data_IF_299971155991
#
_entry.id   IF_299971155991
#
_cell.length_a   1.000
_cell.length_b   1.000
_cell.length_c   1.000
_cell.angle_alpha   90.00
_cell.angle_beta   90.00
_cell.angle_gamma   90.00
#
_symmetry.space_group_name_H-M   'P 1'
#
loop_
_entity.id
_entity.type
_entity.pdbx_description
1 polymer ?
#
# COMPACT_ATOMS: atom_id res chain seq x y z
N UNK A 1 -6.73 -18.38 21.57
CA UNK A 1 -7.40 -19.55 21.32
C UNK A 1 -8.18 -18.73 19.70
N UNK A 2 -7.72 -18.73 18.34
CA UNK A 2 -8.87 -18.41 17.30
C UNK A 2 -9.17 -19.44 16.68
N UNK A 3 -10.95 -19.71 16.97
CA UNK A 3 -11.29 -20.53 16.48
C UNK A 3 -11.46 -21.30 14.91
N UNK A 4 -11.42 -22.36 14.56
CA UNK A 4 -11.25 -23.26 12.83
C UNK A 4 -12.08 -22.25 12.02
N UNK A 5 -13.09 -22.14 12.63
CA UNK A 5 -14.12 -20.99 11.63
C UNK A 5 -13.53 -19.35 11.75
N UNK A 6 -12.54 -19.04 12.70
CA UNK A 6 -12.18 -17.58 12.19
C UNK A 6 -10.85 -17.52 11.06
N UNK A 7 -10.00 -18.79 11.45
CA UNK A 7 -9.40 -19.25 10.32
C UNK A 7 -9.79 -19.18 8.94
N UNK A 8 -10.84 -20.14 8.66
CA UNK A 8 -11.18 -20.37 7.65
C UNK A 8 -11.84 -18.99 6.46
N UNK A 9 -12.97 -17.84 7.67
CA UNK A 9 -13.38 -16.97 7.29
C UNK A 9 -12.05 -15.43 7.01
N UNK A 10 -11.10 -15.69 7.26
CA UNK A 10 -9.60 -14.97 7.54
C UNK A 10 -8.84 -15.10 6.05
N UNK A 11 -8.54 -16.74 5.68
CA UNK A 11 -8.39 -16.86 4.95
C UNK A 11 -9.38 -17.06 3.57
N UNK A 12 -10.35 -16.70 3.37
CA UNK A 12 -10.99 -16.90 2.64
C UNK A 12 -11.35 -15.44 2.29
N UNK A 13 -11.27 -14.54 3.24
CA UNK A 13 -11.52 -13.26 2.92
C UNK A 13 -10.43 -12.37 2.82
N UNK A 14 -9.09 -12.65 2.67
CA UNK A 14 -7.64 -12.32 2.50
C UNK A 14 -7.77 -11.63 0.78
N UNK A 15 -8.07 -12.68 -0.07
CA UNK A 15 -7.81 -12.18 -1.71
C UNK A 15 -8.87 -11.20 -2.09
N UNK A 16 -10.38 -11.61 -1.35
CA UNK A 16 -11.49 -10.92 -1.94
C UNK A 16 -11.03 -9.29 -1.30
N UNK A 17 -10.26 -9.29 -0.10
CA UNK A 17 -9.71 -7.50 0.35
C UNK A 17 -8.85 -7.13 -0.14
N UNK A 18 -7.80 -7.93 -0.88
CA UNK A 18 -6.77 -7.41 -1.71
C UNK A 18 -7.27 -7.18 -3.07
N UNK A 19 -8.05 -7.86 -4.00
CA UNK A 19 -9.05 -7.29 -4.81
C UNK A 19 -9.55 -6.31 -4.36
N UNK A 20 -10.36 -5.79 -3.50
CA UNK A 20 -10.84 -4.70 -3.41
C UNK A 20 -9.78 -2.99 -3.40
N UNK A 21 -8.73 -3.74 -2.24
CA UNK A 21 -7.47 -3.01 -2.39
C UNK A 21 -7.13 -1.84 -3.55
N UNK A 22 -6.76 -3.29 -4.59
CA UNK A 22 -6.34 -2.93 -6.03
C UNK A 22 -6.99 -1.99 -6.28
N UNK A 23 -8.61 -2.92 -6.75
CA UNK A 23 -9.80 -2.06 -7.37
C UNK A 23 -9.79 -0.47 -6.91
N UNK A 24 -9.70 -0.27 -5.83
CA UNK A 24 -9.83 1.05 -4.93
C UNK A 24 -8.74 1.84 -5.44
N UNK A 25 -7.21 1.29 -5.65
CA UNK A 25 -5.93 1.90 -5.88
C UNK A 25 -6.44 2.37 -7.51
N UNK A 26 -6.73 1.35 -8.51
CA UNK A 26 -6.98 1.99 -10.01
C UNK A 26 -8.08 2.77 -10.20
N UNK A 27 -9.30 2.60 -9.31
CA UNK A 27 -10.70 3.34 -9.21
C UNK A 27 -10.16 5.12 -8.52
N UNK A 28 -9.44 4.96 -8.22
CA UNK A 28 -8.56 6.41 -7.47
C UNK A 28 -8.43 7.40 -8.74
N UNK A 29 -8.45 6.64 -10.15
CA UNK A 29 -8.02 7.76 -11.82
C UNK A 29 -9.50 8.69 -11.39
N UNK A 30 -10.40 7.67 -11.28
CA UNK A 30 -11.93 8.30 -11.80
C UNK A 30 -12.79 8.41 -11.11
N UNK A 31 -12.43 8.31 -9.81
CA UNK A 31 -13.87 8.28 -8.72
C UNK A 31 -13.29 8.80 -7.36
N UNK A 32 -13.81 8.44 -6.35
CA UNK A 32 -13.47 8.42 -5.19
C UNK A 32 -12.75 7.19 -4.54
N UNK A 33 -11.42 7.22 -4.26
CA UNK A 33 -10.88 6.48 -3.86
C UNK A 33 -9.49 6.80 -4.25
N UNK A 34 -8.59 6.57 -3.25
CA UNK A 34 -6.92 6.37 -3.77
C UNK A 34 -6.02 5.89 -2.70
N UNK A 35 -4.44 5.99 -3.26
CA UNK A 35 -3.53 5.19 -2.48
C UNK A 35 -3.81 4.75 -0.95
N UNK A 36 -3.92 5.79 -0.09
CA UNK A 36 -4.13 5.64 1.46
C UNK A 36 -5.32 4.50 1.59
N UNK A 37 -6.25 4.59 1.58
CA UNK A 37 -7.48 4.12 1.27
C UNK A 37 -7.13 2.30 1.16
N UNK A 38 -6.86 2.37 -0.63
CA UNK A 38 -6.41 1.22 -1.05
C UNK A 38 -5.06 0.37 0.29
N UNK A 39 -4.33 0.89 0.73
CA UNK A 39 -3.39 0.35 1.30
C UNK A 39 -3.79 0.07 3.18
N UNK A 40 -4.33 0.81 3.56
CA UNK A 40 -5.18 0.53 4.64
C UNK A 40 -6.22 -0.66 4.28
N UNK A 41 -6.69 -0.83 3.33
CA UNK A 41 -7.64 -1.86 3.06
C UNK A 41 -6.19 -3.22 2.56
N UNK A 42 -5.59 -3.26 1.80
CA UNK A 42 -5.00 -4.27 2.44
C UNK A 42 -4.07 -4.76 3.34
N UNK A 43 -3.86 -3.30 4.37
CA UNK A 43 -2.71 -3.83 5.42
C UNK A 43 -4.09 -4.32 6.59
N UNK A 44 -4.95 -4.25 6.72
CA UNK A 44 -6.45 -4.87 7.11
C UNK A 44 -6.14 -6.43 7.01
N UNK A 45 -6.54 -6.61 5.62
CA UNK A 45 -6.15 -7.88 5.25
C UNK A 45 -5.30 -8.47 5.81
N UNK A 46 -3.95 -8.55 6.08
CA UNK A 46 -2.91 -9.39 6.15
C UNK A 46 -3.04 -8.87 8.08
N UNK A 47 -2.96 -7.56 8.23
CA UNK A 47 -3.28 -7.70 9.86
C UNK A 47 -4.80 -9.14 10.50
N UNK A 48 -5.72 -9.47 9.72
CA UNK A 48 -6.56 -10.02 9.66
C UNK A 48 -6.14 -11.72 9.94
N UNK A 49 -4.90 -12.22 9.29
CA UNK A 49 -3.96 -13.10 9.01
C UNK A 49 -3.43 -13.18 9.78
N UNK A 50 -2.40 -12.18 10.61
CA UNK A 50 -1.70 -12.25 11.60
C UNK A 50 -2.40 -12.40 12.61
N UNK A 51 -3.91 -11.94 13.02
CA UNK A 51 -4.63 -12.36 14.21
C UNK A 51 -5.08 -13.55 14.19
N UNK A 52 -5.67 -14.42 13.06
CA UNK A 52 -5.78 -15.83 12.87
C UNK A 52 -4.92 -16.60 13.16
N UNK A 53 -3.95 -16.50 12.75
CA UNK A 53 -2.49 -17.76 12.53
C UNK A 53 -1.76 -17.51 13.35
N UNK A 54 -1.43 -16.02 13.84
CA UNK A 54 -0.25 -15.38 14.39
C UNK A 54 0.69 -14.76 13.56
N UNK A 55 1.60 -14.14 14.06
CA UNK A 55 2.84 -13.19 13.08
C UNK A 55 3.84 -14.07 12.69
N UNK A 56 3.97 -15.30 13.40
CA UNK A 56 5.08 -16.39 13.30
C UNK A 56 4.43 -17.19 11.62
N UNK A 57 3.18 -17.46 11.38
CA UNK A 57 2.80 -18.18 10.56
C UNK A 57 2.66 -17.54 9.74
N UNK A 58 2.02 -15.91 9.49
CA UNK A 58 1.80 -15.36 8.11
C UNK A 58 3.39 -15.08 7.90
N UNK A 59 4.57 -14.27 8.84
CA UNK A 59 5.87 -14.22 8.19
C UNK A 59 6.59 -15.60 6.93
N UNK A 60 6.15 -16.26 7.49
CA UNK A 60 6.37 -17.96 6.38
C UNK A 60 5.92 -17.84 5.34
N UNK A 61 4.80 -16.72 4.71
CA UNK A 61 4.45 -16.70 3.62
C UNK A 61 4.59 -15.33 3.08
N UNK A 62 4.42 -14.47 4.07
CA UNK A 62 4.47 -13.30 3.72
C UNK A 62 5.94 -12.38 4.45
N UNK A 63 6.82 -11.43 3.54
CA UNK A 63 8.07 -11.03 3.88
C UNK A 63 7.67 -9.46 4.86
N UNK A 64 7.00 -10.24 5.92
CA UNK A 64 6.70 -8.80 6.68
C UNK A 64 7.76 -8.30 7.47
N UNK A 65 8.88 -8.86 7.23
CA UNK A 65 10.78 -7.92 7.75
C UNK A 65 11.02 -7.14 5.82
N UNK A 66 10.05 -6.93 5.36
CA UNK A 66 10.54 -5.81 4.31
C UNK A 66 9.60 -4.54 4.25
N UNK A 67 9.04 -5.00 5.45
CA UNK A 67 7.97 -3.61 5.33
C UNK A 67 7.92 -2.29 5.55
N UNK A 68 9.23 -2.36 6.72
CA UNK A 68 10.10 -1.10 6.65
C UNK A 68 10.67 -0.38 5.21
N UNK A 69 11.52 -1.26 4.52
CA UNK A 69 12.20 -1.21 2.73
C UNK A 69 11.37 -0.86 2.01
N UNK A 70 9.72 -1.82 1.98
CA UNK A 70 8.31 -1.07 1.28
C UNK A 70 8.02 0.51 1.66
N UNK A 71 7.61 0.60 2.97
CA UNK A 71 7.81 1.93 3.56
C UNK A 71 8.97 3.10 2.99
N UNK A 72 9.99 2.76 3.20
CA UNK A 72 10.87 3.72 2.54
C UNK A 72 10.75 4.25 0.83
N UNK A 73 10.72 2.84 0.35
CA UNK A 73 10.69 2.83 -1.08
C UNK A 73 9.31 3.64 -1.83
N UNK A 74 8.06 3.15 -0.76
CA UNK A 74 7.00 4.55 -1.13
C UNK A 74 7.41 6.09 -1.12
N UNK A 75 7.80 6.47 0.16
CA UNK A 75 8.27 7.55 0.43
C UNK A 75 9.21 8.76 -0.50
N UNK A 76 10.47 7.79 -1.21
CA UNK A 76 11.25 8.38 -1.76
C UNK A 76 10.85 8.29 -3.46
N UNK A 77 9.56 7.62 -3.70
CA UNK A 77 9.10 7.28 -4.72
C UNK A 77 8.07 8.48 -4.88
N UNK A 78 7.32 8.81 -4.19
CA UNK A 78 6.23 9.64 -3.67
C UNK A 78 6.98 10.95 -3.72
N UNK A 79 8.33 10.96 -2.81
CA UNK A 79 8.71 12.64 -3.06
C UNK A 79 9.82 12.79 -4.80
N UNK A 80 10.06 11.46 -4.98
CA UNK A 80 10.51 12.17 -6.27
C UNK A 80 9.40 12.45 -7.21
N UNK A 81 7.87 11.51 -7.37
CA UNK A 81 7.24 12.54 -8.50
C UNK A 81 7.23 14.08 -8.23
N UNK A 82 6.80 14.37 -6.52
CA UNK A 82 6.57 15.59 -6.28
C UNK A 82 7.49 16.20 -6.49
N UNK A 83 8.81 16.74 -6.74
CA UNK A 83 10.02 17.18 -6.93
C UNK A 83 10.11 17.13 -8.29
N UNK A 84 9.91 16.32 -8.73
CA UNK A 84 10.84 15.85 -10.43
C UNK A 84 9.81 17.29 -11.44
N UNK A 85 8.73 17.89 -11.43
CA UNK A 85 8.65 19.16 -11.57
C UNK A 85 9.40 20.27 -11.29
N UNK A 86 10.03 20.45 -10.31
CA UNK A 86 10.90 21.24 -9.87
C UNK A 86 12.06 21.13 -10.78
N UNK A 87 12.84 20.44 -10.57
CA UNK A 87 13.52 20.50 -11.68
C UNK A 87 13.30 20.89 -13.07
N UNK A 88 12.40 20.73 -13.67
CA UNK A 88 12.02 21.68 -14.64
C UNK A 88 11.39 22.97 -14.81
N UNK A 89 11.67 23.23 -13.41
CA UNK A 89 11.14 24.99 -13.37
C UNK A 89 9.73 25.28 -12.87
N UNK A 90 9.18 23.89 -12.75
CA UNK A 90 7.68 24.36 -12.48
C UNK A 90 7.35 23.91 -11.28
N UNK A 91 6.01 24.57 -10.95
CA UNK A 91 5.50 24.14 -9.54
C UNK A 91 5.54 22.53 -8.95
N UNK A 92 5.57 22.42 -7.75
CA UNK A 92 5.85 21.55 -6.66
C UNK A 92 4.19 20.52 -7.24
N UNK A 93 4.07 19.09 -7.29
CA UNK A 93 2.60 19.02 -7.86
C UNK A 93 2.76 18.83 -9.26
N UNK A 94 2.89 19.40 -10.02
CA UNK A 94 2.33 19.43 -11.47
C UNK A 94 3.07 18.05 -12.14
N UNK A 95 1.43 17.56 -12.48
CA UNK A 95 2.06 16.27 -12.90
C UNK A 95 1.57 16.15 -14.55
N UNK A 96 2.28 15.42 -14.63
CA UNK A 96 2.64 15.46 -16.32
C UNK A 96 2.22 13.97 -16.97
N UNK A 97 1.46 14.01 -17.74
CA UNK A 97 1.32 14.70 -19.30
C UNK A 97 0.54 16.17 -18.80
N UNK A 98 0.79 17.33 -19.34
CA UNK A 98 0.11 18.64 -19.05
C UNK A 98 -1.23 17.96 -20.10
N UNK A 99 -2.45 18.78 -19.97
CA UNK A 99 -3.68 18.82 -20.80
C UNK A 99 -3.31 19.40 -21.83
N UNK A 100 -3.74 17.83 -22.86
CA UNK A 100 -3.38 18.28 -24.14
C UNK A 100 -2.06 17.74 -24.75
N UNK A 101 -0.77 17.00 -23.91
CA UNK A 101 0.29 16.27 -24.01
C UNK A 101 0.03 14.46 -24.49
N UNK A 102 0.87 14.31 -25.29
CA UNK A 102 0.62 12.74 -25.81
C UNK A 102 0.46 12.02 -24.72
N UNK A 103 -0.55 11.42 -24.23
CA UNK A 103 -0.29 10.42 -23.09
C UNK A 103 0.03 9.06 -22.84
N UNK A 104 1.13 8.56 -22.45
CA UNK A 104 1.01 6.84 -23.27
C UNK A 104 0.03 6.29 -22.54
N UNK A 105 -1.38 5.92 -23.32
CA UNK A 105 -2.40 5.00 -22.91
C UNK A 105 -1.84 3.60 -22.52
N UNK A 106 -2.18 3.09 -21.02
CA UNK A 106 -2.42 1.62 -20.76
C UNK A 106 -3.95 1.39 -21.13
N UNK A 107 -4.81 1.10 -22.13
CA UNK A 107 -5.69 1.00 -22.33
C UNK A 107 -6.66 2.62 -22.24
N UNK A 108 -7.31 2.52 -21.86
CA UNK A 108 -8.33 4.06 -20.90
C UNK A 108 -7.47 4.52 -19.71
N UNK A 109 -6.03 4.37 -19.36
CA UNK A 109 -5.50 4.72 -17.95
C UNK A 109 -4.79 5.62 -18.70
N UNK A 110 -4.77 6.68 -18.31
CA UNK A 110 -3.83 7.63 -18.63
C UNK A 110 -2.66 7.49 -17.56
N UNK A 111 -1.45 7.26 -17.94
CA UNK A 111 -0.95 7.62 -16.99
C UNK A 111 0.28 8.57 -16.57
N UNK A 112 -0.69 9.01 -15.81
CA UNK A 112 -0.63 10.56 -15.04
C UNK A 112 0.23 10.26 -13.87
N UNK A 113 1.47 11.18 -13.43
CA UNK A 113 2.27 10.89 -12.29
C UNK A 113 1.38 10.93 -10.98
N UNK A 114 -0.09 11.00 -11.03
CA UNK A 114 -0.79 11.32 -9.80
C UNK A 114 -1.12 10.02 -9.78
N UNK A 115 -1.27 8.71 -10.72
CA UNK A 115 -1.07 7.67 -10.34
C UNK A 115 0.22 6.82 -9.24
N UNK A 116 1.41 7.27 -10.26
CA UNK A 116 2.24 7.13 -9.29
C UNK A 116 2.77 7.19 -8.58
N UNK A 117 2.12 8.58 -7.73
CA UNK A 117 2.40 9.41 -6.43
C UNK A 117 1.43 8.60 -5.64
N UNK A 118 0.12 8.20 -6.33
CA UNK A 118 -0.90 7.13 -5.19
C UNK A 118 -0.16 5.97 -5.34
N UNK A 119 0.53 5.22 -5.84
CA UNK A 119 1.29 4.11 -5.62
C UNK A 119 2.39 4.22 -4.72
N UNK A 120 3.17 5.26 -5.18
CA UNK A 120 3.84 5.77 -3.80
C UNK A 120 3.56 5.78 -2.48
N UNK A 121 1.96 6.74 -2.00
CA UNK A 121 1.60 6.61 -0.71
C UNK A 121 0.91 5.07 -0.92
N UNK A 122 0.14 4.45 -1.52
CA UNK A 122 0.06 3.07 -1.20
C UNK A 122 0.63 2.44 -0.45
N UNK A 123 2.09 2.28 -1.41
CA UNK A 123 3.71 1.43 -0.49
C UNK A 123 3.91 1.82 0.85
N UNK A 124 4.10 3.40 1.31
CA UNK A 124 4.18 3.86 2.30
C UNK A 124 3.58 3.48 3.19
N UNK A 125 1.99 3.75 3.22
CA UNK A 125 1.07 3.49 4.02
C UNK A 125 1.04 1.75 4.53
N UNK A 126 0.77 1.47 3.43
CA UNK A 126 1.14 -0.70 3.83
C UNK A 126 2.35 -0.97 4.57
N UNK A 127 3.57 -0.15 3.92
CA UNK A 127 4.97 -0.78 4.57
C UNK A 127 4.60 -0.38 6.37
N UNK A 128 4.33 0.75 6.05
CA UNK A 128 4.34 1.21 7.55
C UNK A 128 3.26 0.99 8.84
N UNK A 129 2.06 0.73 8.22
CA UNK A 129 1.02 -0.67 8.80
C UNK A 129 1.53 -1.70 9.49
N UNK A 130 2.04 -2.57 8.89
CA UNK A 130 2.62 -3.45 8.86
C UNK A 130 3.83 -3.55 9.65
N UNK A 131 4.83 -2.71 9.40
CA UNK A 131 6.09 -2.24 10.35
C UNK A 131 5.58 -2.18 11.91
N UNK A 132 4.20 -0.99 12.11
CA UNK A 132 3.84 -0.86 13.31
C UNK A 132 3.38 -2.25 14.19
N UNK A 133 2.31 -2.69 13.44
CA UNK A 133 2.02 -4.29 13.70
C UNK A 133 3.15 -4.98 14.31
N UNK A 134 3.89 -5.16 13.49
CA UNK A 134 5.00 -5.89 13.92
C UNK A 134 6.08 -5.30 15.48
N UNK A 135 5.82 -4.18 15.50
CA UNK A 135 6.60 -3.42 16.66
C UNK A 135 5.52 -3.76 17.73
N UNK A 136 4.45 -3.57 17.77
CA UNK A 136 3.61 -3.78 18.71
C UNK A 136 3.56 -5.15 19.09
N UNK A 137 3.80 -6.00 18.33
CA UNK A 137 3.11 -7.63 18.85
C UNK A 137 4.83 -7.35 19.39
N UNK A 138 5.58 -6.97 18.97
CA UNK A 138 7.46 -7.50 19.41
C UNK A 138 7.57 -6.48 20.78
N UNK A 139 6.89 -5.55 21.26
CA UNK A 139 6.89 -4.96 22.31
C UNK A 139 6.20 -5.67 23.37
N UNK A 140 4.92 -6.06 22.77
CA UNK A 140 3.84 -6.95 24.13
C UNK A 140 4.93 -8.20 24.53
N UNK A 141 5.80 -8.71 23.50
CA UNK A 141 6.29 -9.75 23.85
C UNK A 141 7.89 -9.78 24.76
N UNK A 142 8.29 -8.25 24.88
CA UNK A 142 10.00 -8.35 25.52
C UNK A 142 11.05 -8.05 24.81
N UNK A 143 10.12 -8.40 23.54
CA UNK A 143 11.55 -8.64 22.13
C UNK A 143 11.95 -7.49 21.41
N UNK A 144 12.51 -6.25 21.68
CA UNK A 144 12.80 -5.19 21.37
C UNK A 144 14.62 -5.29 21.14
N UNK A 145 14.70 -5.03 20.03
CA UNK A 145 16.21 -5.54 19.28
C UNK A 145 17.13 -4.66 20.22
#
# INVERSE_FOLDING_TARGET
MTTTLTQTIARLLFLPALMVALATLVKGYADTGDGFTAAVIAALAVLLQVVAFGEREVARHLPLHRAPLVAFAGLALSLAVTFAPVLRGRPIMTHAPEVGAAVVHLGTLELLTAVLFDLGVFLLVFGFAISTIGLVARARTGRLP
#
